data_IF_795073446898
#
_entry.id   IF_795073446898
#
_cell.length_a   1.000
_cell.length_b   1.000
_cell.length_c   1.000
_cell.angle_alpha   90.00
_cell.angle_beta   90.00
_cell.angle_gamma   90.00
#
_symmetry.space_group_name_H-M   'P 1'
#
loop_
_entity.id
_entity.type
_entity.pdbx_description
1 polymer ?
#
# COMPACT_ATOMS: atom_id res chain seq x y z
N UNK A 1 22.21 -57.85 31.19
CA UNK A 1 22.49 -56.43 30.31
C UNK A 1 22.23 -56.47 29.11
N UNK A 2 21.02 -55.57 28.90
CA UNK A 2 20.55 -55.86 27.80
C UNK A 2 20.75 -54.63 27.07
N UNK A 3 20.91 -55.32 25.71
CA UNK A 3 20.76 -55.08 24.49
C UNK A 3 19.30 -54.60 23.99
N UNK A 4 18.95 -53.97 23.53
CA UNK A 4 17.17 -53.54 23.00
C UNK A 4 17.47 -53.66 21.76
N UNK A 5 16.40 -54.33 20.98
CA UNK A 5 16.57 -54.88 19.40
C UNK A 5 15.53 -53.40 19.04
N UNK A 6 15.66 -52.69 17.93
CA UNK A 6 15.06 -51.85 16.87
C UNK A 6 13.80 -52.45 16.90
N UNK A 7 12.76 -51.95 17.56
CA UNK A 7 11.37 -52.47 16.54
C UNK A 7 10.79 -50.84 15.71
N UNK A 8 11.17 -51.24 14.16
CA UNK A 8 10.57 -49.59 13.87
C UNK A 8 8.92 -50.44 13.21
N UNK A 9 8.17 -49.61 13.66
CA UNK A 9 6.92 -49.66 13.28
C UNK A 9 6.77 -49.35 11.54
N UNK A 10 6.40 -50.35 10.53
CA UNK A 10 6.13 -49.40 9.35
C UNK A 10 5.19 -48.82 9.11
N UNK A 11 5.82 -47.22 9.20
CA UNK A 11 4.53 -46.03 8.46
C UNK A 11 3.73 -46.79 7.32
N UNK A 12 2.44 -46.86 7.64
CA UNK A 12 2.03 -47.32 6.36
C UNK A 12 1.42 -45.87 5.80
N UNK A 13 2.21 -45.13 4.87
CA UNK A 13 1.44 -44.14 4.14
C UNK A 13 0.65 -44.61 3.07
N UNK A 14 -0.36 -44.03 2.64
CA UNK A 14 -1.30 -44.57 2.24
C UNK A 14 -1.41 -43.70 0.19
N UNK A 15 -0.46 -43.48 0.50
CA UNK A 15 0.55 -43.20 -1.33
C UNK A 15 0.10 -44.09 -2.14
N UNK A 16 0.03 -45.50 -1.72
CA UNK A 16 0.35 -46.80 -3.08
C UNK A 16 -1.05 -46.68 -3.65
N UNK A 17 -2.49 -46.72 -2.92
CA UNK A 17 -2.93 -47.15 -3.37
C UNK A 17 -3.92 -46.36 -4.86
N UNK A 18 -3.51 -45.60 -5.11
CA UNK A 18 -4.40 -44.90 -6.76
C UNK A 18 -4.20 -45.69 -8.07
N UNK A 19 -2.72 -45.93 -8.19
CA UNK A 19 -2.45 -46.29 -9.59
C UNK A 19 -3.19 -47.91 -10.12
N UNK A 20 -3.41 -48.50 -8.89
CA UNK A 20 -4.21 -50.20 -8.80
C UNK A 20 -5.78 -49.94 -8.92
N UNK A 21 -5.85 -48.56 -8.28
CA UNK A 21 -7.63 -48.29 -8.38
C UNK A 21 -8.04 -47.85 -10.25
N UNK A 22 -7.20 -46.61 -10.12
CA UNK A 22 -7.19 -46.28 -11.67
C UNK A 22 -6.94 -47.24 -12.98
N UNK A 23 -6.22 -48.68 -12.65
CA UNK A 23 -6.46 -49.54 -13.67
C UNK A 23 -7.47 -50.69 -13.80
N UNK A 24 -8.10 -50.80 -12.17
CA UNK A 24 -9.07 -51.89 -11.96
C UNK A 24 -10.61 -50.99 -12.68
N UNK A 25 -10.40 -49.48 -11.81
CA UNK A 25 -11.66 -48.94 -12.98
C UNK A 25 -11.51 -49.05 -14.43
N UNK A 26 -10.94 -48.60 -14.92
CA UNK A 26 -10.64 -49.02 -16.14
C UNK A 26 -10.68 -50.15 -17.20
N UNK A 27 -11.44 -51.20 -16.47
CA UNK A 27 -11.70 -52.53 -16.50
C UNK A 27 -13.11 -53.04 -16.32
N UNK A 28 -13.71 -51.79 -16.02
CA UNK A 28 -15.16 -52.33 -15.80
C UNK A 28 -16.08 -52.05 -16.64
N UNK A 29 -17.13 -52.63 -16.76
CA UNK A 29 -18.15 -52.77 -17.68
C UNK A 29 -19.23 -51.36 -17.09
N UNK A 30 -19.91 -50.63 -17.76
CA UNK A 30 -20.79 -49.93 -17.60
C UNK A 30 -22.07 -50.48 -16.48
N UNK A 31 -22.47 -51.71 -16.68
CA UNK A 31 -23.03 -52.39 -15.52
C UNK A 31 -22.07 -52.59 -14.37
N UNK A 32 -21.22 -52.94 -14.34
CA UNK A 32 -20.02 -52.82 -12.69
C UNK A 32 -20.28 -51.39 -11.92
N UNK A 33 -19.91 -50.18 -12.86
CA UNK A 33 -19.78 -49.01 -12.56
C UNK A 33 -21.34 -48.11 -11.82
N UNK A 34 -22.67 -48.85 -12.14
CA UNK A 34 -23.54 -48.88 -12.06
C UNK A 34 -24.24 -49.44 -10.66
N UNK A 35 -23.82 -50.81 -10.85
CA UNK A 35 -23.27 -51.82 -9.73
C UNK A 35 -23.37 -51.21 -8.53
N UNK A 36 -21.55 -51.05 -8.58
CA UNK A 36 -20.94 -49.61 -7.62
C UNK A 36 -21.17 -48.79 -7.41
N UNK A 37 -21.98 -47.81 -7.87
CA UNK A 37 -22.47 -46.73 -8.18
C UNK A 37 -24.11 -47.08 -6.65
N UNK A 38 -24.39 -47.98 -7.13
CA UNK A 38 -25.50 -48.63 -6.38
C UNK A 38 -25.23 -48.80 -5.03
N UNK A 39 -24.00 -49.90 -4.87
CA UNK A 39 -23.64 -49.94 -3.67
C UNK A 39 -23.02 -49.22 -3.01
N UNK A 40 -22.09 -48.21 -3.21
CA UNK A 40 -21.12 -46.91 -2.83
C UNK A 40 -22.50 -46.32 -2.26
N UNK A 41 -23.83 -45.56 -2.87
CA UNK A 41 -25.20 -45.24 -2.74
C UNK A 41 -25.62 -45.64 -1.29
N UNK A 42 -25.55 -47.31 -1.21
CA UNK A 42 -26.50 -48.07 -0.38
C UNK A 42 -25.72 -47.66 1.15
N UNK A 43 -24.20 -47.64 1.19
CA UNK A 43 -23.37 -47.47 2.11
C UNK A 43 -23.22 -46.24 2.31
N UNK A 44 -23.38 -44.98 1.49
CA UNK A 44 -23.20 -43.75 1.62
C UNK A 44 -24.63 -43.38 3.24
N UNK A 45 -26.00 -43.72 2.49
CA UNK A 45 -27.11 -43.58 3.07
C UNK A 45 -26.84 -44.29 4.97
N UNK A 46 -25.79 -44.92 5.41
CA UNK A 46 -25.79 -45.20 6.62
C UNK A 46 -24.92 -44.66 7.48
N UNK A 47 -24.01 -43.58 6.49
CA UNK A 47 -23.05 -42.47 7.00
C UNK A 47 -24.29 -41.11 7.36
N UNK A 48 -23.71 -40.88 9.09
CA UNK A 48 -24.70 -39.79 9.20
C UNK A 48 -23.59 -38.35 8.52
N UNK A 49 -24.62 -38.06 8.68
CA UNK A 49 -24.05 -36.52 7.24
C UNK A 49 -24.14 -35.28 8.59
N UNK A 50 -23.32 -34.25 7.80
CA UNK A 50 -23.08 -33.42 9.04
C UNK A 50 -24.21 -32.57 9.44
N UNK A 51 -25.21 -32.67 8.66
CA UNK A 51 -26.59 -32.23 8.46
C UNK A 51 -27.40 -33.15 10.03
N UNK A 52 -26.78 -34.17 10.28
CA UNK A 52 -27.55 -35.35 11.22
C UNK A 52 -27.26 -35.12 12.88
N UNK A 53 -26.36 -34.03 12.55
CA UNK A 53 -25.48 -33.86 13.67
C UNK A 53 -26.19 -32.85 14.51
N UNK A 54 -26.33 -32.25 15.87
CA UNK A 54 -27.10 -31.31 16.82
C UNK A 54 -25.94 -30.39 16.66
N UNK A 55 -26.30 -28.92 16.44
CA UNK A 55 -25.52 -27.17 16.64
C UNK A 55 -24.83 -27.60 17.82
N UNK A 56 -25.17 -28.30 19.10
CA UNK A 56 -23.65 -28.06 19.87
C UNK A 56 -22.13 -28.96 19.31
N UNK A 57 -22.13 -30.03 18.62
CA UNK A 57 -21.49 -30.65 17.94
C UNK A 57 -20.49 -29.98 16.85
N UNK A 58 -21.35 -29.10 15.73
CA UNK A 58 -21.47 -28.20 15.05
C UNK A 58 -20.27 -27.25 15.61
N UNK A 59 -20.67 -26.87 16.22
CA UNK A 59 -19.75 -25.75 17.15
C UNK A 59 -18.61 -25.98 18.00
N UNK A 60 -18.33 -27.29 17.98
CA UNK A 60 -16.95 -27.92 18.51
C UNK A 60 -16.35 -28.21 17.74
N UNK A 61 -16.86 -28.66 16.41
CA UNK A 61 -16.21 -28.49 15.42
C UNK A 61 -15.56 -27.33 14.70
N UNK A 62 -16.41 -26.32 14.83
CA UNK A 62 -16.26 -24.73 14.27
C UNK A 62 -14.95 -24.41 15.60
N UNK A 63 -15.02 -24.52 16.72
CA UNK A 63 -13.80 -24.32 17.60
C UNK A 63 -12.55 -24.80 17.12
N UNK A 64 -12.39 -25.78 16.41
CA UNK A 64 -10.97 -26.11 15.83
C UNK A 64 -10.76 -26.47 14.70
N UNK A 65 -11.63 -25.22 13.90
CA UNK A 65 -11.61 -24.63 12.25
C UNK A 65 -10.33 -23.44 11.97
N UNK A 66 -9.73 -23.75 11.39
CA UNK A 66 -8.88 -22.57 10.94
C UNK A 66 -10.30 -21.96 9.57
N UNK A 67 -10.27 -20.35 9.36
CA UNK A 67 -11.23 -20.15 8.27
C UNK A 67 -10.89 -20.55 6.86
N UNK A 68 -9.46 -20.84 6.61
CA UNK A 68 -9.67 -21.42 5.72
C UNK A 68 -9.95 -23.27 5.34
N UNK A 69 -10.13 -23.78 6.41
CA UNK A 69 -11.18 -25.20 6.43
C UNK A 69 -12.54 -24.80 6.24
N UNK A 70 -12.69 -24.38 7.37
CA UNK A 70 -13.79 -23.29 7.34
C UNK A 70 -14.55 -22.82 5.91
N UNK A 71 -14.27 -22.19 5.41
CA UNK A 71 -14.55 -21.90 4.02
C UNK A 71 -14.83 -22.81 3.24
N UNK A 72 -13.85 -23.97 3.07
CA UNK A 72 -13.79 -24.74 2.27
C UNK A 72 -14.88 -25.81 2.40
N UNK A 73 -15.08 -26.00 3.68
CA UNK A 73 -16.54 -26.71 4.25
C UNK A 73 -17.53 -26.35 3.58
N UNK A 74 -17.50 -24.80 4.08
CA UNK A 74 -18.85 -23.96 3.25
C UNK A 74 -19.16 -24.22 1.23
N UNK A 75 -17.93 -24.60 0.96
CA UNK A 75 -17.77 -24.49 -0.27
C UNK A 75 -18.11 -26.82 -0.78
N UNK A 76 -18.43 -27.34 -0.10
CA UNK A 76 -17.65 -28.73 -0.45
C UNK A 76 -19.90 -29.10 -0.73
N UNK A 77 -20.73 -28.60 -0.14
CA UNK A 77 -22.11 -28.84 -0.67
C UNK A 77 -22.97 -27.72 -0.17
N UNK A 78 -24.54 -28.11 -0.59
CA UNK A 78 -25.34 -27.16 -0.40
C UNK A 78 -25.78 -27.54 1.08
N UNK A 79 -25.92 -28.69 1.78
CA UNK A 79 -26.05 -29.04 2.77
C UNK A 79 -25.13 -28.69 3.76
N UNK A 80 -24.19 -28.78 3.82
CA UNK A 80 -23.03 -28.30 4.32
C UNK A 80 -23.09 -26.61 4.77
N UNK A 81 -23.45 -25.61 3.79
CA UNK A 81 -22.95 -24.66 3.43
C UNK A 81 -24.16 -24.05 4.42
N UNK A 82 -25.81 -25.05 4.27
CA UNK A 82 -27.11 -24.78 5.12
C UNK A 82 -26.61 -24.69 6.86
N UNK A 83 -25.25 -25.24 7.02
CA UNK A 83 -25.42 -25.69 8.25
C UNK A 83 -24.26 -24.63 8.76
N UNK A 84 -23.35 -24.46 8.22
CA UNK A 84 -21.82 -23.25 8.48
C UNK A 84 -23.11 -21.87 8.70
N UNK A 85 -24.06 -21.83 7.59
CA UNK A 85 -24.85 -20.69 7.67
C UNK A 85 -25.83 -20.87 8.38
N UNK A 86 -26.38 -21.69 9.47
CA UNK A 86 -27.79 -21.87 10.27
C UNK A 86 -26.95 -20.45 11.35
N UNK A 87 -28.42 -19.77 11.69
CA UNK A 87 -28.52 -18.56 12.64
C UNK A 87 -27.92 -18.69 13.62
N UNK A 88 -27.59 -19.86 14.56
CA UNK A 88 -27.11 -20.58 15.84
C UNK A 88 -25.68 -20.35 15.39
N UNK A 89 -25.13 -20.75 14.49
CA UNK A 89 -23.88 -21.54 14.35
C UNK A 89 -23.17 -19.97 13.65
N UNK A 90 -23.67 -19.30 12.97
CA UNK A 90 -23.39 -18.06 12.25
C UNK A 90 -22.62 -17.36 12.79
N UNK A 91 -23.39 -17.15 14.30
CA UNK A 91 -22.57 -15.93 15.55
C UNK A 91 -21.35 -16.45 16.02
N UNK A 92 -21.86 -17.75 16.28
CA UNK A 92 -20.45 -18.50 16.79
C UNK A 92 -19.01 -18.36 15.67
N UNK A 93 -19.73 -18.59 14.06
CA UNK A 93 -18.34 -18.07 13.44
C UNK A 93 -17.94 -16.41 13.26
N UNK A 94 -18.90 -15.71 13.27
CA UNK A 94 -18.36 -14.34 13.71
C UNK A 94 -17.72 -14.31 14.45
N UNK A 95 -17.75 -14.55 15.91
CA UNK A 95 -17.44 -14.64 17.52
C UNK A 95 -16.15 -15.38 16.92
N UNK A 96 -15.66 -16.48 16.68
CA UNK A 96 -14.51 -17.07 16.46
C UNK A 96 -13.57 -16.42 15.62
N UNK A 97 -14.11 -15.93 14.10
CA UNK A 97 -12.81 -15.33 13.34
C UNK A 97 -13.07 -14.35 13.09
N UNK A 98 -13.66 -12.80 13.96
CA UNK A 98 -14.13 -11.89 13.66
C UNK A 98 -14.53 -11.64 15.12
N UNK A 99 -13.62 -11.77 15.80
CA UNK A 99 -13.83 -10.97 17.77
C UNK A 99 -14.37 -9.72 17.68
N UNK A 100 -15.14 -9.31 18.37
CA UNK A 100 -15.47 -7.59 18.96
C UNK A 100 -16.46 -7.03 17.92
N UNK A 101 -16.31 -7.90 16.29
CA UNK A 101 -16.84 -7.41 15.10
C UNK A 101 -18.80 -6.94 15.42
N UNK A 102 -19.38 -7.30 16.62
CA UNK A 102 -20.55 -7.74 17.16
C UNK A 102 -20.64 -6.23 18.00
N UNK A 103 -19.92 -6.04 18.70
CA UNK A 103 -19.62 -5.03 19.73
C UNK A 103 -19.59 -3.91 19.02
N UNK A 104 -18.81 -3.74 17.75
CA UNK A 104 -18.80 -2.30 17.36
C UNK A 104 -19.97 -2.11 16.38
N UNK A 105 -20.91 -2.96 15.69
CA UNK A 105 -22.08 -2.41 15.06
C UNK A 105 -23.15 -3.72 15.45
N UNK A 106 -24.00 -2.67 16.31
CA UNK A 106 -24.75 -3.81 17.44
C UNK A 106 -26.00 -3.68 16.55
N UNK A 107 -25.97 -2.62 15.57
CA UNK A 107 -27.79 -2.60 14.64
C UNK A 107 -27.50 -3.71 13.66
N UNK A 108 -26.71 -3.82 13.04
CA UNK A 108 -26.05 -4.87 11.88
C UNK A 108 -26.11 -6.07 12.19
N UNK A 109 -26.77 -6.84 10.81
CA UNK A 109 -27.61 -8.06 10.59
C UNK A 109 -25.94 -8.75 10.74
N UNK A 110 -26.26 -10.02 11.35
CA UNK A 110 -24.75 -10.71 11.58
C UNK A 110 -24.32 -11.53 9.95
N UNK A 111 -25.10 -11.53 9.06
CA UNK A 111 -24.80 -11.72 7.53
C UNK A 111 -24.10 -10.66 7.08
N UNK A 112 -24.37 -9.74 7.15
CA UNK A 112 -23.88 -8.29 6.58
C UNK A 112 -22.58 -8.16 6.92
N UNK A 113 -22.33 -8.36 8.44
CA UNK A 113 -21.36 -8.28 9.08
C UNK A 113 -20.63 -9.73 8.87
N UNK A 114 -20.99 -10.59 8.48
CA UNK A 114 -19.57 -11.65 8.31
C UNK A 114 -19.18 -11.37 6.92
N UNK A 115 -20.12 -11.07 5.72
CA UNK A 115 -20.10 -10.87 4.55
C UNK A 115 -19.23 -9.23 4.22
N UNK A 116 -19.42 -8.11 4.91
CA UNK A 116 -18.36 -7.27 5.21
C UNK A 116 -16.96 -7.89 5.74
N UNK A 117 -16.62 -8.32 7.19
CA UNK A 117 -15.50 -8.70 7.28
C UNK A 117 -15.02 -10.00 6.55
N UNK A 118 -15.59 -10.56 5.81
CA UNK A 118 -14.73 -11.55 4.78
C UNK A 118 -14.25 -10.79 3.52
N UNK A 119 -15.59 -10.02 3.43
CA UNK A 119 -14.46 -9.36 1.77
C UNK A 119 -13.29 -8.08 2.63
N UNK A 120 -13.31 -7.86 3.78
CA UNK A 120 -11.79 -7.40 4.62
C UNK A 120 -10.98 -8.53 4.50
N UNK A 121 -11.42 -9.38 4.92
CA UNK A 121 -10.38 -10.80 5.52
C UNK A 121 -9.78 -10.81 3.60
N UNK A 122 -10.49 -11.18 2.84
CA UNK A 122 -10.10 -11.63 1.67
C UNK A 122 -9.25 -10.84 0.90
N UNK A 123 -9.33 -9.10 1.21
CA UNK A 123 -9.07 -8.23 0.85
C UNK A 123 -7.48 -8.03 1.46
N UNK A 124 -7.25 -8.10 2.76
CA UNK A 124 -5.91 -8.04 3.45
C UNK A 124 -5.27 -9.22 3.83
N UNK A 125 -5.49 -10.61 3.34
CA UNK A 125 -4.60 -11.67 3.12
C UNK A 125 -4.00 -11.73 1.76
N UNK A 126 -4.43 -10.67 0.83
CA UNK A 126 -3.54 -10.38 -0.25
C UNK A 126 -2.59 -9.18 -0.21
N UNK A 127 -1.26 -9.15 0.32
CA UNK A 127 -0.54 -7.69 0.94
C UNK A 127 -0.40 -7.21 -0.57
N UNK A 128 -0.74 -7.94 -1.33
CA UNK A 128 0.10 -7.42 -2.71
C UNK A 128 -0.98 -7.61 -3.86
N UNK A 129 -2.14 -7.27 -3.85
CA UNK A 129 -3.55 -7.25 -4.67
C UNK A 129 -3.39 -5.63 -5.34
N UNK A 130 -4.29 -5.68 -6.48
CA UNK A 130 -4.12 -3.87 -7.10
C UNK A 130 -5.07 -3.47 -6.21
N UNK A 131 -6.39 -4.45 -5.50
CA UNK A 131 -7.26 -3.48 -4.83
C UNK A 131 -7.25 -3.26 -2.65
N UNK A 132 -5.64 -3.96 -2.68
CA UNK A 132 -4.84 -3.66 -1.41
C UNK A 132 -4.10 -2.13 -1.69
N UNK A 133 -3.59 -2.27 -2.93
CA UNK A 133 -2.42 -1.16 -3.18
C UNK A 133 -3.30 -0.49 -4.35
N UNK A 134 -4.29 0.19 -4.18
CA UNK A 134 -5.09 1.38 -4.99
C UNK A 134 -4.03 2.80 -5.36
N UNK A 135 -3.24 3.07 -6.75
CA UNK A 135 -2.60 3.94 -6.58
C UNK A 135 -3.08 5.05 -6.19
N UNK A 136 -2.53 5.97 -5.05
CA UNK A 136 -2.71 6.94 -4.48
C UNK A 136 -4.10 8.24 -5.70
N UNK A 137 -3.57 7.83 -6.51
CA UNK A 137 -4.31 9.10 -7.93
C UNK A 137 -5.87 8.15 -7.63
N UNK A 138 -6.16 7.08 -7.18
CA UNK A 138 -7.17 6.81 -6.88
C UNK A 138 -8.07 6.85 -6.19
N UNK A 139 -7.70 7.07 -5.02
CA UNK A 139 -8.62 8.18 -3.97
C UNK A 139 -8.85 9.31 -4.45
N UNK A 140 -10.10 9.43 -4.65
CA UNK A 140 -10.88 10.64 -4.68
C UNK A 140 -11.23 10.71 -3.50
N UNK A 141 -10.82 11.82 -2.40
CA UNK A 141 -11.90 11.89 -1.55
C UNK A 141 -12.89 12.35 -1.67
N UNK A 142 -14.34 11.28 -1.57
CA UNK A 142 -15.85 12.24 -1.47
C UNK A 142 -16.04 13.01 -0.54
N UNK A 143 -15.80 14.00 -1.39
CA UNK A 143 -16.11 15.57 -0.46
C UNK A 143 -14.95 16.70 -0.92
N UNK A 144 -13.50 16.00 -1.74
CA UNK A 144 -12.91 17.19 -2.08
C UNK A 144 -13.25 18.06 -3.38
N UNK A 145 -13.75 19.36 -3.16
CA UNK A 145 -13.86 20.44 -4.31
C UNK A 145 -13.14 19.85 -5.57
N UNK A 146 -13.62 19.50 -6.70
CA UNK A 146 -13.07 18.88 -7.89
C UNK A 146 -11.55 20.17 -8.40
N UNK A 147 -11.60 20.89 -8.21
CA UNK A 147 -10.57 21.86 -9.12
C UNK A 147 -8.84 22.14 -9.04
N UNK A 148 -8.73 21.21 -7.85
CA UNK A 148 -6.85 21.55 -7.65
C UNK A 148 -6.43 20.35 -6.94
N UNK A 149 -5.82 19.25 -7.40
CA UNK A 149 -5.43 17.97 -6.51
C UNK A 149 -3.91 18.94 -5.77
N UNK A 150 -4.11 19.15 -4.70
CA UNK A 150 -3.15 20.01 -4.28
C UNK A 150 -2.00 18.74 -4.06
N UNK A 151 -0.58 18.98 -3.62
CA UNK A 151 0.46 17.81 -3.28
C UNK A 151 0.41 17.49 -2.07
N UNK A 152 0.54 16.11 -1.63
CA UNK A 152 0.87 15.48 -0.81
C UNK A 152 2.31 15.26 -0.42
N UNK A 153 3.16 15.73 0.65
CA UNK A 153 4.52 15.92 0.77
C UNK A 153 4.45 15.21 1.93
N UNK A 154 5.81 14.00 1.35
CA UNK A 154 6.41 13.23 2.66
C UNK A 154 7.36 13.02 2.94
N UNK A 155 8.57 13.38 4.18
CA UNK A 155 9.54 13.13 3.91
C UNK A 155 10.19 12.84 5.38
N UNK A 156 11.03 12.37 5.59
CA UNK A 156 11.28 11.77 6.75
C UNK A 156 10.23 10.78 8.19
N UNK A 157 9.92 11.81 9.03
CA UNK A 157 8.58 11.85 9.85
C UNK A 157 7.62 12.96 9.62
N UNK A 158 7.63 13.77 8.81
CA UNK A 158 6.65 15.10 8.22
C UNK A 158 5.81 14.62 7.30
N UNK A 159 4.81 15.21 7.13
CA UNK A 159 4.17 15.34 6.01
C UNK A 159 3.40 16.44 5.73
N UNK A 160 2.62 16.76 4.78
CA UNK A 160 1.93 17.89 4.31
C UNK A 160 0.69 18.01 4.14
N UNK A 161 -0.34 18.15 4.14
CA UNK A 161 -1.45 18.19 3.44
C UNK A 161 -1.96 19.46 3.52
N UNK A 162 -1.87 19.92 2.26
CA UNK A 162 -2.80 21.19 1.65
C UNK A 162 -4.38 21.01 1.55
N UNK A 163 -4.95 22.32 2.86
CA UNK A 163 -6.46 22.24 2.52
C UNK A 163 -6.77 22.77 1.03
N UNK A 164 -5.89 24.17 1.02
CA UNK A 164 -7.05 25.09 0.64
C UNK A 164 -5.04 25.63 0.02
N UNK A 165 -5.59 27.25 -0.84
CA UNK A 165 -4.49 27.67 -1.31
C UNK A 165 -3.81 28.68 -0.29
N UNK A 166 -3.99 28.76 1.18
CA UNK A 166 -3.57 29.27 2.01
C UNK A 166 -3.30 28.50 2.99
N UNK A 167 -3.54 27.35 2.98
CA UNK A 167 -3.55 26.46 4.51
C UNK A 167 -3.13 25.48 4.26
N UNK A 168 -2.06 25.12 5.22
CA UNK A 168 -1.09 24.24 5.09
C UNK A 168 -1.04 23.27 6.45
N UNK A 169 -1.23 21.87 6.89
CA UNK A 169 -1.03 21.57 7.84
C UNK A 169 -0.02 20.50 7.55
N UNK A 170 0.91 20.50 8.43
CA UNK A 170 1.96 19.80 8.68
C UNK A 170 1.60 18.90 10.09
N UNK A 171 1.91 17.40 9.81
CA UNK A 171 2.08 16.67 10.48
C UNK A 171 2.64 15.40 10.97
N UNK A 172 3.45 15.06 12.00
CA UNK A 172 4.40 14.41 12.49
C UNK A 172 3.79 12.59 12.43
N UNK A 173 4.04 11.97 11.80
CA UNK A 173 3.47 10.39 12.01
C UNK A 173 4.25 10.09 13.05
N UNK A 174 5.55 9.91 13.48
CA UNK A 174 5.79 9.50 14.72
C UNK A 174 4.88 9.42 16.08
N UNK A 175 4.86 11.00 16.51
CA UNK A 175 4.10 12.00 16.99
C UNK A 175 2.67 12.10 17.61
N UNK A 176 1.71 12.21 16.29
CA UNK A 176 0.79 11.82 15.83
C UNK A 176 0.35 13.58 15.96
N UNK A 177 1.37 14.95 16.16
CA UNK A 177 1.07 16.00 16.34
C UNK A 177 0.94 16.82 15.21
N UNK A 178 0.09 17.72 15.40
CA UNK A 178 -0.11 18.62 14.26
C UNK A 178 0.02 20.32 14.13
N UNK A 179 0.47 20.87 13.14
CA UNK A 179 0.84 22.03 13.12
C UNK A 179 -0.08 22.84 11.72
N UNK A 180 -0.76 23.56 12.14
CA UNK A 180 -1.24 24.68 11.10
C UNK A 180 -0.45 25.96 10.57
N UNK A 181 0.13 26.47 9.41
CA UNK A 181 0.52 26.88 8.39
C UNK A 181 0.04 27.30 7.78
N UNK A 182 -0.13 29.06 8.16
CA UNK A 182 -0.74 30.19 7.24
C UNK A 182 0.37 30.99 6.28
N UNK A 183 0.61 31.10 5.07
CA UNK A 183 1.69 32.22 4.73
C UNK A 183 1.09 33.80 5.29
N UNK A 184 2.46 34.50 5.65
CA UNK A 184 1.99 35.77 6.28
C UNK A 184 1.59 36.91 4.73
N UNK A 185 0.23 37.02 5.64
CA UNK A 185 -0.35 37.96 4.77
C UNK A 185 -0.97 37.67 3.08
N UNK A 186 -0.93 36.47 3.18
CA UNK A 186 -1.31 35.42 1.89
C UNK A 186 -2.49 36.02 1.53
N UNK A 187 -3.35 35.76 2.53
CA UNK A 187 -5.05 35.78 2.33
C UNK A 187 -5.71 36.88 2.01
N UNK A 188 -5.24 38.28 2.52
CA UNK A 188 -5.29 39.33 2.27
C UNK A 188 -5.10 40.24 1.26
N UNK A 189 -3.41 39.24 0.63
CA UNK A 189 -2.70 39.55 -1.01
C UNK A 189 -3.66 38.71 -1.78
N UNK A 190 -4.17 37.58 -1.59
CA UNK A 190 -4.95 36.56 -2.56
C UNK A 190 -3.65 36.02 -3.41
N UNK A 191 -2.82 35.92 -2.77
CA UNK A 191 -1.20 35.21 -3.13
C UNK A 191 -1.34 33.70 -2.65
N UNK A 192 -1.96 32.81 -4.08
CA UNK A 192 -1.87 31.50 -4.34
C UNK A 192 -0.60 30.63 -3.60
N UNK A 193 -0.83 29.72 -2.78
CA UNK A 193 0.46 29.19 -2.55
C UNK A 193 0.08 27.86 -2.56
N UNK A 194 1.13 26.99 -3.25
CA UNK A 194 1.70 25.34 -3.40
C UNK A 194 2.74 24.81 -2.71
N UNK A 195 2.39 23.78 -1.72
CA UNK A 195 3.88 23.31 -1.27
C UNK A 195 4.30 22.87 -2.23
N UNK A 196 5.87 23.01 -2.02
CA UNK A 196 6.66 22.35 -2.94
C UNK A 196 7.81 21.39 -1.98
N UNK A 197 8.01 21.36 -0.93
CA UNK A 197 8.89 20.41 -0.25
C UNK A 197 8.45 20.33 0.98
N UNK A 198 9.34 19.07 1.80
CA UNK A 198 9.34 19.28 3.39
C UNK A 198 9.83 18.70 4.05
N UNK A 199 10.82 19.33 4.86
CA UNK A 199 12.03 18.43 5.88
C UNK A 199 10.83 18.06 7.30
N UNK A 200 12.25 17.73 8.07
CA UNK A 200 11.79 17.71 9.77
C UNK A 200 11.96 18.98 10.20
N UNK A 201 12.77 20.13 9.55
CA UNK A 201 12.52 21.74 10.16
C UNK A 201 11.85 22.39 9.18
N UNK A 202 11.39 22.22 7.84
CA UNK A 202 11.31 23.14 7.12
C UNK A 202 9.71 23.05 6.36
N UNK A 203 9.05 23.86 5.75
CA UNK A 203 8.07 23.78 4.85
C UNK A 203 8.24 24.73 3.90
N UNK A 204 8.62 24.60 2.57
CA UNK A 204 8.65 25.14 1.74
C UNK A 204 7.37 25.47 0.55
N UNK A 205 6.93 26.69 0.48
CA UNK A 205 5.51 26.66 -0.78
C UNK A 205 6.21 28.14 -1.50
N UNK A 206 5.59 27.51 -2.93
CA UNK A 206 5.99 28.50 -3.92
C UNK A 206 4.42 29.26 -4.32
N UNK A 207 4.87 30.70 -4.52
CA UNK A 207 3.33 31.07 -5.48
C UNK A 207 3.43 30.73 -6.74
N UNK A 208 1.89 30.31 -6.69
CA UNK A 208 1.64 29.83 -8.38
C UNK A 208 0.97 30.80 -9.51
N UNK A 209 1.01 31.77 -8.87
CA UNK A 209 0.25 32.84 -9.93
C UNK A 209 1.36 33.77 -10.66
N UNK A 210 2.30 34.20 -10.17
CA UNK A 210 3.34 35.46 -10.20
C UNK A 210 4.89 34.89 -11.48
N UNK A 211 4.90 35.76 -12.45
CA UNK A 211 5.98 35.25 -12.97
C UNK A 211 7.29 35.18 -12.41
N UNK A 212 7.74 35.74 -11.83
CA UNK A 212 9.17 35.78 -10.54
C UNK A 212 8.67 34.64 -9.45
N UNK A 213 9.78 33.24 -10.03
CA UNK A 213 9.62 32.47 -8.64
C UNK A 213 10.12 32.94 -6.75
N UNK A 214 8.86 33.55 -6.44
CA UNK A 214 9.00 33.48 -5.07
C UNK A 214 8.36 32.43 -4.07
N UNK A 215 9.27 32.20 -3.35
CA UNK A 215 9.45 30.96 -2.33
C UNK A 215 8.72 31.63 -0.75
N UNK A 216 8.45 30.38 -0.55
CA UNK A 216 7.92 31.40 1.09
C UNK A 216 9.14 29.66 1.95
N UNK A 217 9.77 29.94 3.42
CA UNK A 217 10.46 29.22 3.69
C UNK A 217 9.88 29.56 5.54
N UNK A 218 9.04 28.28 5.68
CA UNK A 218 8.58 28.26 7.31
C UNK A 218 9.81 27.36 8.15
N UNK A 219 10.00 27.85 8.97
CA UNK A 219 11.06 26.86 10.32
C UNK A 219 9.59 26.54 11.23
N UNK A 220 10.13 24.59 11.07
CA UNK A 220 8.51 24.11 11.53
C UNK A 220 8.45 24.52 13.37
N UNK A 221 9.56 24.42 13.91
CA UNK A 221 9.80 24.74 15.35
C UNK A 221 9.94 26.02 15.81
N UNK A 222 10.19 26.72 15.25
CA UNK A 222 10.37 28.35 15.61
C UNK A 222 8.56 29.08 15.03
N UNK A 223 8.15 28.48 13.94
CA UNK A 223 7.08 29.04 13.36
C UNK A 223 7.28 30.38 12.64
N UNK A 224 8.74 31.00 12.21
CA UNK A 224 9.06 31.92 11.89
C UNK A 224 9.28 31.50 10.32
N UNK A 225 9.14 32.69 9.37
CA UNK A 225 9.11 32.59 8.07
C UNK A 225 10.13 33.63 7.35
N UNK A 226 10.58 33.17 6.09
CA UNK A 226 11.43 33.82 5.01
C UNK A 226 11.13 33.67 3.55
N UNK A 227 11.25 34.94 3.01
CA UNK A 227 10.56 35.05 1.78
C UNK A 227 11.88 35.52 0.94
N UNK A 228 11.94 33.89 -0.09
CA UNK A 228 12.68 34.50 -1.28
C UNK A 228 12.21 34.52 -2.37
N UNK A 229 13.31 35.49 -2.86
CA UNK A 229 13.11 35.76 -4.44
C UNK A 229 14.09 35.13 -5.38
N UNK A 230 13.80 33.91 -6.21
CA UNK A 230 14.06 33.10 -6.97
C UNK A 230 14.39 34.19 -8.23
N UNK A 231 15.55 33.76 -8.84
CA UNK A 231 15.70 34.52 -10.23
C UNK A 231 14.88 33.98 -11.49
N UNK A 232 14.81 32.93 -11.14
CA UNK A 232 13.70 32.23 -12.24
C UNK A 232 12.34 30.98 -11.41
N UNK A 233 11.81 30.68 -12.29
CA UNK A 233 10.54 29.94 -12.03
C UNK A 233 11.17 28.84 -11.40
N UNK A 234 10.40 28.17 -10.34
CA UNK A 234 10.89 26.90 -9.77
C UNK A 234 10.32 25.99 -10.60
N UNK A 235 11.19 24.95 -11.07
CA UNK A 235 11.12 23.55 -11.31
C UNK A 235 10.59 22.83 -10.09
N UNK A 236 11.95 22.68 -9.22
CA UNK A 236 11.70 21.64 -8.22
C UNK A 236 12.20 22.05 -6.89
N UNK A 237 11.86 21.93 -5.65
CA UNK A 237 13.05 22.15 -4.68
C UNK A 237 12.78 20.99 -3.95
N UNK A 238 13.80 20.58 -3.20
CA UNK A 238 14.34 19.43 -2.16
C UNK A 238 15.01 20.09 -0.94
N UNK A 239 14.21 18.99 0.26
CA UNK A 239 14.54 20.17 1.58
C UNK A 239 15.22 18.62 2.78
N UNK A 240 15.99 19.36 3.44
CA UNK A 240 16.40 18.29 3.83
C UNK A 240 17.15 18.95 5.15
N UNK A 241 16.48 18.61 6.57
CA UNK A 241 16.80 19.21 7.81
C UNK A 241 16.63 20.68 7.99
N UNK A 242 17.85 21.64 7.86
CA UNK A 242 17.82 23.23 7.51
C UNK A 242 18.22 23.76 6.24
N UNK A 243 18.67 22.82 5.35
CA UNK A 243 18.99 22.87 4.20
C UNK A 243 17.65 22.40 2.76
N UNK A 244 18.06 23.67 1.61
CA UNK A 244 16.80 23.17 0.69
C UNK A 244 17.47 24.03 -0.10
N UNK A 245 17.47 22.81 -1.64
CA UNK A 245 18.12 23.35 -2.86
C UNK A 245 16.92 23.32 -3.53
N UNK A 246 16.54 24.12 -4.48
CA UNK A 246 16.09 24.91 -5.43
C UNK A 246 16.75 24.68 -7.29
N UNK A 247 15.70 23.50 -7.58
CA UNK A 247 16.24 23.97 -9.01
C UNK A 247 15.17 24.76 -9.91
N UNK A 248 15.64 25.36 -11.19
CA UNK A 248 15.18 26.09 -11.69
C UNK A 248 14.74 26.02 -12.80
N UNK A 249 13.88 26.05 -13.54
CA UNK A 249 13.92 26.12 -15.16
C UNK A 249 14.67 26.05 -16.09
N UNK A 250 15.69 26.96 -16.06
CA UNK A 250 16.76 27.19 -16.08
C UNK A 250 17.79 26.11 -16.56
N UNK A 251 17.76 25.19 -16.01
CA UNK A 251 18.21 24.10 -15.22
C UNK A 251 19.76 24.51 -13.93
N UNK A 252 19.80 25.98 -13.94
CA UNK A 252 20.20 26.62 -12.38
C UNK A 252 20.03 25.87 -10.90
N UNK A 253 20.74 25.57 -10.41
CA UNK A 253 20.99 25.15 -8.79
C UNK A 253 21.02 25.96 -7.89
N UNK A 254 20.38 26.51 -6.87
CA UNK A 254 20.36 27.29 -5.28
C UNK A 254 20.23 26.25 -4.48
N UNK A 255 21.02 26.49 -3.32
CA UNK A 255 21.20 26.27 -2.18
C UNK A 255 21.00 27.39 -1.30
N UNK A 256 19.99 26.87 -0.27
CA UNK A 256 19.43 28.20 0.35
C UNK A 256 19.63 26.87 2.39
N UNK A 257 20.40 27.30 3.12
CA UNK A 257 20.13 27.25 4.19
C UNK A 257 19.47 28.19 5.34
N UNK A 258 18.87 27.40 6.81
CA UNK A 258 17.94 28.92 7.23
C UNK A 258 19.26 29.74 8.05
N UNK A 259 20.36 29.12 8.28
CA UNK A 259 21.37 29.70 9.04
C UNK A 259 22.34 30.87 7.59
N UNK A 260 21.69 30.23 6.85
CA UNK A 260 22.58 31.42 5.97
C UNK A 260 21.43 32.10 4.68
N UNK A 261 22.39 32.48 3.58
CA UNK A 261 21.52 33.63 2.30
C UNK A 261 21.69 32.04 1.40
N UNK A 262 20.57 32.47 0.54
CA UNK A 262 20.65 31.85 -1.11
C UNK A 262 22.00 31.95 -2.07
N UNK A 263 22.61 30.59 -1.84
CA UNK A 263 23.75 30.62 -3.09
C UNK A 263 23.33 29.69 -3.83
N UNK A 264 23.83 30.23 -5.10
CA UNK A 264 23.70 29.56 -6.00
C UNK A 264 25.20 28.45 -6.66
N UNK A 265 24.98 27.53 -6.30
CA UNK A 265 26.04 26.10 -6.78
C UNK A 265 26.55 26.33 -8.34
N UNK A 266 27.98 26.32 -8.51
CA UNK A 266 28.97 26.20 -9.38
C UNK A 266 29.11 25.23 -10.01
N UNK A 267 27.89 24.62 -10.95
CA UNK A 267 28.16 23.13 -11.61
C UNK A 267 28.65 23.17 -13.19
N UNK A 268 29.67 24.03 -13.73
CA UNK A 268 30.24 24.59 -14.60
C UNK A 268 31.52 23.57 -14.77
N UNK A 269 32.00 22.85 -13.61
CA UNK A 269 33.19 22.02 -13.67
C UNK A 269 32.62 20.70 -14.38
N UNK A 270 31.34 20.02 -13.77
CA UNK A 270 31.10 19.10 -13.77
C UNK A 270 30.34 19.17 -15.39
N UNK A 271 29.69 19.82 -15.82
CA UNK A 271 28.97 20.04 -17.13
C UNK A 271 30.21 20.08 -18.15
N UNK A 272 31.22 20.57 -18.26
CA UNK A 272 32.14 20.31 -19.26
C UNK A 272 32.82 18.95 -19.73
N UNK A 273 32.44 18.09 -18.88
CA UNK A 273 32.65 16.56 -19.09
C UNK A 273 32.15 16.10 -20.46
N UNK A 274 30.89 16.78 -20.28
CA UNK A 274 29.76 15.81 -20.85
C UNK A 274 29.44 16.40 -22.64
N UNK A 275 29.73 17.33 -22.29
CA UNK A 275 29.25 18.11 -23.61
C UNK A 275 29.80 17.76 -24.99
N UNK A 276 30.92 16.94 -24.72
CA UNK A 276 31.76 16.99 -25.93
C UNK A 276 31.51 15.53 -26.62
N UNK A 277 31.23 14.70 -25.60
CA UNK A 277 30.89 13.02 -26.07
C UNK A 277 29.96 12.69 -26.82
N UNK A 278 28.67 13.20 -27.27
CA UNK A 278 27.71 12.60 -28.17
C UNK A 278 26.53 13.40 -27.90
N UNK A 279 25.50 13.83 -28.88
CA UNK A 279 24.34 14.12 -29.30
C UNK A 279 23.37 13.72 -28.43
N UNK A 280 23.37 14.21 -26.94
CA UNK A 280 22.31 13.65 -25.82
C UNK A 280 21.52 14.66 -25.64
N UNK A 281 19.81 14.06 -25.49
CA UNK A 281 19.24 15.39 -24.92
C UNK A 281 19.29 15.20 -23.09
N UNK A 282 19.53 16.65 -22.21
CA UNK A 282 20.04 16.43 -20.73
C UNK A 282 18.18 16.63 -20.30
N UNK A 283 18.11 15.82 -19.35
CA UNK A 283 17.47 16.25 -18.37
C UNK A 283 17.37 17.52 -17.33
N UNK A 284 16.92 17.74 -17.10
CA UNK A 284 16.75 19.07 -15.82
C UNK A 284 17.33 18.14 -14.01
N UNK A 285 18.82 18.88 -13.99
CA UNK A 285 19.07 18.43 -12.58
C UNK A 285 18.07 17.84 -11.52
N UNK A 286 18.42 16.89 -11.11
CA UNK A 286 17.58 15.99 -9.96
C UNK A 286 18.96 15.86 -8.41
N UNK A 287 18.33 16.38 -7.33
CA UNK A 287 19.32 16.36 -6.51
C UNK A 287 18.63 15.34 -5.49
N UNK A 288 19.77 14.46 -4.99
CA UNK A 288 19.49 13.14 -4.15
C UNK A 288 20.36 13.84 -2.62
N UNK A 289 20.08 13.75 -1.35
CA UNK A 289 20.92 14.19 0.10
C UNK A 289 21.33 12.99 0.13
N UNK A 290 22.29 13.13 0.77
CA UNK A 290 23.33 11.85 1.29
C UNK A 290 22.28 11.55 2.31
N UNK A 291 22.04 10.06 2.33
CA UNK A 291 20.93 9.47 3.62
C UNK A 291 21.77 10.16 4.89
N UNK A 292 23.04 9.57 5.78
CA UNK A 292 23.28 9.63 6.83
C UNK A 292 24.27 10.87 7.00
N UNK A 293 24.55 12.24 6.25
CA UNK A 293 25.77 13.29 5.92
C UNK A 293 24.66 14.53 5.35
N UNK A 294 24.00 15.31 6.30
CA UNK A 294 22.87 16.50 5.83
C UNK A 294 23.85 17.58 4.94
N UNK A 295 25.15 17.57 5.15
CA UNK A 295 26.11 18.06 4.19
C UNK A 295 26.25 17.86 2.97
N UNK A 296 26.09 17.11 2.60
CA UNK A 296 26.88 16.58 1.22
C UNK A 296 25.17 15.89 0.43
N UNK A 297 25.04 16.67 -1.10
CA UNK A 297 24.34 17.13 -1.82
C UNK A 297 24.40 15.90 -2.79
N UNK A 298 24.17 15.33 -3.89
CA UNK A 298 23.95 14.64 -5.22
C UNK A 298 23.45 15.66 -6.22
N UNK A 299 23.98 16.03 -7.24
CA UNK A 299 23.76 16.61 -8.37
C UNK A 299 23.69 15.81 -9.32
N UNK A 300 22.67 14.97 -10.23
CA UNK A 300 22.81 14.29 -10.82
C UNK A 300 21.42 14.66 -12.33
N UNK A 301 22.08 14.07 -13.43
CA UNK A 301 21.46 14.07 -14.76
C UNK A 301 21.10 12.85 -15.37
N UNK A 302 20.11 12.75 -15.97
CA UNK A 302 19.80 11.72 -16.69
C UNK A 302 19.54 12.31 -18.19
N UNK A 303 20.31 11.26 -18.62
CA UNK A 303 20.52 12.14 -20.34
C UNK A 303 19.88 10.59 -21.43
N UNK A 304 19.08 11.04 -22.08
CA UNK A 304 18.53 9.99 -23.24
C UNK A 304 19.19 10.19 -24.81
N UNK A 305 19.40 8.96 -25.47
CA UNK A 305 19.48 9.15 -26.69
C UNK A 305 18.47 8.79 -27.71
N UNK A 306 18.18 9.72 -28.24
CA UNK A 306 17.25 9.71 -29.63
C UNK A 306 17.97 8.18 -30.47
N UNK A 307 16.92 6.76 -29.37
CA UNK A 307 17.20 5.88 -30.76
C UNK A 307 16.46 5.87 -32.22
N UNK A 308 17.51 6.19 -33.06
CA UNK A 308 16.87 6.23 -34.67
C UNK A 308 16.34 4.38 -35.05
N UNK A 309 15.72 4.63 -34.67
CA UNK A 309 14.72 3.02 -35.01
C UNK A 309 15.15 2.74 -36.91
N UNK A 310 16.66 2.70 -37.40
CA UNK A 310 16.74 2.61 -38.14
C UNK A 310 16.67 0.22 -38.43
N UNK A 311 16.37 -0.03 -39.23
CA UNK A 311 16.05 -1.48 -39.16
C UNK A 311 14.58 -2.22 -38.25
N UNK A 312 13.43 -1.91 -39.41
CA UNK A 312 12.96 -2.95 -40.01
C UNK A 312 12.46 -3.15 -41.31
N UNK A 313 13.22 -3.58 -42.62
CA UNK A 313 12.82 -3.28 -43.52
C UNK A 313 13.17 -4.66 -44.33
#
# INVERSE_FOLDING_TARGET
MDQRPNNAFPSTNPVIAIPRLDSLLSNLTLADLLYLRSRIDGLIANVPRLDDFPVEIIRNILSNLDYDTYLSCTRTSKGWRNIWTHKDVWIDVLNHFFPGLRELYPNETSYNLYSNARLLHLKWRQPYCDYTWKPWSSITPEGSPQTVAYPFLYNKSKFVWQQGPYTFNVGNFVTGQWQQFIPPGAVMRGDRHQAAAVSDQLLILYMVAREIGTVFVAHLATGAWRRLRLPNRLHHAYADSETVTFVLHTGKVLQFTWASNLLELDLTSVDRNHRDRYCMFRGIPKILTHPTNDGIIYVVWAYSHKFKSQFIR
#
